data_IF_448023205411
#
_entry.id   IF_448023205411
#
_cell.length_a   1.000
_cell.length_b   1.000
_cell.length_c   1.000
_cell.angle_alpha   90.00
_cell.angle_beta   90.00
_cell.angle_gamma   90.00
#
_symmetry.space_group_name_H-M   'P 1'
#
loop_
_entity.id
_entity.type
_entity.pdbx_description
1 polymer ?
#
# COMPACT_ATOMS: atom_id res chain seq x y z
N UNK A 1 -14.94 3.13 17.93
CA UNK A 1 -13.85 3.01 16.62
C UNK A 1 -14.07 1.79 15.68
N UNK A 2 -14.37 1.69 14.81
CA UNK A 2 -13.80 0.65 13.80
C UNK A 2 -12.68 0.25 13.95
N UNK A 3 -12.61 -1.11 14.04
CA UNK A 3 -10.97 -2.11 14.55
C UNK A 3 -10.79 -2.20 12.54
N UNK A 4 -9.67 -2.12 12.54
CA UNK A 4 -8.98 -2.86 11.09
C UNK A 4 -8.25 -3.49 11.29
N UNK A 5 -8.95 -5.01 10.95
CA UNK A 5 -8.13 -5.79 11.48
C UNK A 5 -6.75 -6.18 10.08
N UNK A 6 -7.30 -5.87 9.36
CA UNK A 6 -6.64 -6.29 7.82
C UNK A 6 -5.08 -5.30 7.97
N UNK A 7 -4.99 -4.61 8.69
CA UNK A 7 -3.66 -3.92 8.90
C UNK A 7 -2.59 -5.08 9.39
N UNK A 8 -3.16 -5.87 10.49
CA UNK A 8 -1.83 -7.07 10.88
C UNK A 8 -1.47 -7.87 10.02
N UNK A 9 -1.85 -7.93 8.71
CA UNK A 9 -1.51 -8.84 7.94
C UNK A 9 -1.18 -8.15 6.62
N UNK A 10 -0.83 -6.61 6.47
CA UNK A 10 -0.29 -5.98 5.49
C UNK A 10 0.57 -4.66 6.15
N UNK A 11 1.80 -4.52 5.48
CA UNK A 11 2.83 -3.96 5.71
C UNK A 11 3.45 -2.86 4.71
N UNK A 12 3.50 -1.93 4.85
CA UNK A 12 4.07 -0.57 4.05
C UNK A 12 5.36 -0.34 4.38
N UNK A 13 6.02 0.23 3.40
CA UNK A 13 7.34 0.78 3.67
C UNK A 13 7.52 2.05 4.42
N UNK A 14 8.06 2.46 5.27
CA UNK A 14 8.59 4.05 5.56
C UNK A 14 10.33 3.81 5.45
N UNK A 15 9.59 4.66 4.07
CA UNK A 15 11.29 5.28 3.43
C UNK A 15 11.62 4.11 2.33
N UNK A 16 12.80 4.41 2.22
CA UNK A 16 13.82 3.53 1.19
C UNK A 16 13.78 2.24 1.47
N UNK A 17 12.92 0.71 0.78
CA UNK A 17 13.49 -0.41 0.98
C UNK A 17 14.87 -0.57 0.62
N UNK A 18 16.03 -1.32 1.51
CA UNK A 18 17.12 -1.28 1.37
C UNK A 18 17.32 -3.08 1.06
N UNK A 19 16.99 -3.68 1.71
CA UNK A 19 17.09 -4.89 1.28
C UNK A 19 15.65 -5.81 1.21
N UNK A 20 15.27 -5.86 0.10
CA UNK A 20 14.20 -6.31 -0.66
C UNK A 20 14.11 -7.89 0.68
N UNK A 21 15.31 -8.68 0.35
CA UNK A 21 14.40 -10.22 1.39
C UNK A 21 14.75 -10.15 2.22
N UNK A 22 15.50 -9.22 3.23
CA UNK A 22 15.50 -9.15 4.67
C UNK A 22 14.52 -8.21 4.88
N UNK A 23 13.58 -7.35 3.73
CA UNK A 23 11.93 -6.96 4.39
C UNK A 23 10.97 -7.60 4.61
N UNK A 24 11.10 -8.99 3.73
CA UNK A 24 10.05 -9.89 3.37
C UNK A 24 9.91 -10.67 4.86
N UNK A 25 10.98 -10.99 4.90
CA UNK A 25 11.29 -12.05 5.81
C UNK A 25 11.18 -11.49 7.39
N UNK A 26 11.44 -9.72 7.73
CA UNK A 26 10.66 -9.93 9.04
C UNK A 26 9.30 -9.48 9.26
N UNK A 27 8.80 -9.36 7.96
CA UNK A 27 7.29 -9.31 8.19
C UNK A 27 6.64 -11.28 7.86
N UNK A 28 7.47 -12.21 7.55
CA UNK A 28 7.10 -13.50 6.81
C UNK A 28 6.21 -13.24 6.00
N UNK A 29 6.63 -12.50 4.97
CA UNK A 29 5.15 -12.28 3.91
C UNK A 29 5.62 -13.18 2.96
N UNK A 30 4.73 -13.45 2.64
CA UNK A 30 4.38 -14.76 1.26
C UNK A 30 4.30 -13.79 -0.14
N UNK A 31 3.62 -12.56 -0.12
CA UNK A 31 3.33 -12.16 -1.12
C UNK A 31 3.85 -10.63 -1.03
N UNK A 32 3.79 -9.73 -2.17
CA UNK A 32 4.62 -8.16 -2.33
C UNK A 32 3.26 -7.63 -3.21
N UNK A 33 3.20 -6.54 -3.26
CA UNK A 33 1.88 -5.70 -4.27
C UNK A 33 2.88 -4.42 -4.48
N UNK A 34 3.87 -4.13 -5.81
CA UNK A 34 5.13 -3.27 -6.18
C UNK A 34 4.19 -2.03 -6.77
N UNK A 35 4.29 -1.05 -6.11
CA UNK A 35 3.58 -0.03 -6.83
C UNK A 35 4.12 0.79 -7.60
N UNK A 36 5.52 1.07 -7.85
CA UNK A 36 6.28 1.56 -8.40
C UNK A 36 6.85 1.03 -10.15
N UNK A 37 6.89 1.82 -10.78
CA UNK A 37 7.67 1.54 -12.27
C UNK A 37 8.93 1.52 -12.48
N UNK A 38 8.95 0.93 -13.73
CA UNK A 38 10.97 0.31 -13.99
C UNK A 38 12.10 1.69 -13.81
N UNK A 39 11.03 3.15 -13.82
CA UNK A 39 12.03 4.30 -13.81
C UNK A 39 12.59 4.29 -12.36
N UNK A 40 12.14 3.45 -11.01
CA UNK A 40 12.52 4.06 -10.33
C UNK A 40 13.45 2.75 -9.55
N UNK A 41 13.67 1.66 -10.60
CA UNK A 41 14.61 0.79 -10.33
C UNK A 41 16.40 1.44 -10.92
N UNK A 42 15.91 2.19 -11.61
CA UNK A 42 17.26 3.28 -11.96
C UNK A 42 17.73 4.40 -11.32
N UNK A 43 16.70 4.93 -10.03
CA UNK A 43 16.94 5.55 -8.89
C UNK A 43 18.19 4.83 -8.25
N UNK A 44 18.71 6.25 -7.54
CA UNK A 44 19.32 5.64 -6.17
C UNK A 44 18.87 5.32 -4.86
N UNK A 45 19.07 3.79 -3.92
CA UNK A 45 18.31 3.42 -3.19
C UNK A 45 17.05 2.86 -4.35
N UNK A 46 16.55 2.92 -5.16
CA UNK A 46 15.53 2.12 -5.95
C UNK A 46 15.82 0.74 -6.32
N UNK A 47 14.67 -0.04 -6.24
CA UNK A 47 14.17 -1.46 -6.24
C UNK A 47 13.82 -2.03 -7.59
N UNK A 48 13.64 -3.16 -8.01
CA UNK A 48 13.50 -3.52 -9.44
C UNK A 48 11.90 -4.36 -9.05
N UNK A 49 11.06 -4.69 -9.60
CA UNK A 49 9.87 -5.68 -9.49
C UNK A 49 10.54 -7.14 -10.06
N UNK A 50 11.67 -7.16 -10.47
CA UNK A 50 12.45 -8.91 -10.66
C UNK A 50 12.91 -8.63 -8.70
N UNK A 51 13.33 -7.22 -7.87
CA UNK A 51 13.99 -7.97 -6.72
C UNK A 51 12.73 -8.04 -6.02
N UNK A 52 11.57 -7.68 -6.14
CA UNK A 52 10.47 -8.03 -5.54
C UNK A 52 9.77 -9.63 -6.03
N UNK A 53 9.97 -9.89 -7.37
CA UNK A 53 9.42 -11.27 -7.45
C UNK A 53 10.73 -12.21 -5.84
N UNK A 54 12.07 -12.21 -6.71
CA UNK A 54 13.03 -13.00 -6.22
C UNK A 54 12.51 -13.16 -4.40
N UNK A 55 12.25 -12.04 -4.10
CA UNK A 55 12.35 -11.96 -2.33
C UNK A 55 10.31 -12.81 -1.86
N UNK A 56 9.93 -13.09 -2.62
CA UNK A 56 8.49 -13.41 -2.26
C UNK A 56 8.09 -15.08 -3.14
N UNK A 57 7.16 -15.45 -2.77
CA UNK A 57 6.37 -16.46 -3.96
C UNK A 57 5.63 -15.94 -4.74
N UNK A 58 5.06 -14.81 -4.34
CA UNK A 58 3.99 -14.43 -5.46
C UNK A 58 3.85 -12.92 -4.97
N UNK A 59 4.10 -12.50 -6.21
CA UNK A 59 4.45 -10.88 -6.46
C UNK A 59 3.73 -10.32 -7.59
N UNK A 60 2.92 -9.03 -7.11
CA UNK A 60 2.07 -8.25 -8.23
C UNK A 60 2.35 -7.13 -8.04
N UNK A 61 2.50 -5.94 -9.46
CA UNK A 61 2.53 -4.58 -9.77
C UNK A 61 1.50 -4.10 -10.61
N UNK A 62 0.93 -3.19 -9.50
CA UNK A 62 -0.17 -1.80 -10.18
C UNK A 62 0.57 -0.35 -9.82
N UNK A 63 1.31 0.21 -10.87
CA UNK A 63 1.98 1.50 -10.59
C UNK A 63 1.63 2.41 -10.68
N UNK A 64 1.96 3.28 -9.72
CA UNK A 64 1.18 4.55 -8.98
C UNK A 64 2.51 5.58 -8.77
N UNK A 65 3.16 5.29 -9.15
CA UNK A 65 4.34 6.35 -9.10
C UNK A 65 4.37 7.67 -9.56
N UNK A 66 4.64 8.69 -9.48
CA UNK A 66 4.82 9.89 -10.37
C UNK A 66 5.21 9.76 -11.75
N UNK A 67 4.60 10.12 -12.91
CA UNK A 67 2.95 10.74 -13.03
C UNK A 67 2.27 10.74 -12.69
N UNK A 68 2.42 9.49 -12.26
CA UNK A 68 0.50 8.58 -12.52
C UNK A 68 -0.69 9.28 -11.34
N UNK A 69 -1.75 9.67 -11.82
CA UNK A 69 -2.75 10.53 -11.10
C UNK A 69 -3.17 9.34 -9.90
N UNK A 70 -3.59 9.76 -8.74
CA UNK A 70 -4.19 9.07 -7.90
C UNK A 70 -5.92 9.35 -8.10
N UNK A 71 -6.61 8.46 -9.00
CA UNK A 71 -7.57 8.15 -9.36
C UNK A 71 -8.47 7.19 -8.55
N UNK A 72 -9.82 7.52 -9.02
CA UNK A 72 -10.64 6.45 -7.66
C UNK A 72 -10.46 4.79 -9.03
N UNK A 73 -10.16 4.82 -9.98
CA UNK A 73 -10.04 3.75 -10.84
C UNK A 73 -8.32 3.23 -10.60
N UNK A 74 -7.66 4.19 -10.54
CA UNK A 74 -6.62 2.91 -10.40
C UNK A 74 -6.67 2.50 -8.18
N UNK A 75 -7.69 3.36 -7.30
CA UNK A 75 -7.61 2.57 -6.51
C UNK A 75 -8.93 1.52 -6.29
N UNK A 76 -9.95 1.08 -7.36
CA UNK A 76 -10.20 0.35 -7.64
C UNK A 76 -9.08 -0.64 -7.90
N UNK A 77 -8.22 -0.32 -9.09
CA UNK A 77 -7.13 -2.01 -9.75
C UNK A 77 -6.41 -2.50 -8.56
N UNK A 78 -5.81 -1.25 -7.61
CA UNK A 78 -4.96 -1.85 -6.27
C UNK A 78 -6.01 -2.54 -5.33
N UNK A 79 -6.89 -2.28 -5.01
CA UNK A 79 -7.77 -2.95 -4.28
C UNK A 79 -7.89 -4.15 -4.63
N UNK A 80 -8.17 -4.33 -5.94
CA UNK A 80 -8.22 -5.54 -6.50
C UNK A 80 -7.04 -6.89 -6.46
N UNK A 81 -6.15 -5.57 -6.76
CA UNK A 81 -4.78 -6.55 -6.98
C UNK A 81 -4.47 -7.23 -5.38
N UNK A 82 -4.65 -6.08 -4.45
CA UNK A 82 -4.45 -6.95 -2.86
C UNK A 82 -5.33 -7.52 -2.32
N UNK A 83 -6.38 -7.34 -2.88
CA UNK A 83 -7.55 -8.53 -2.54
C UNK A 83 -6.90 -10.40 -3.34
N UNK A 84 -6.34 -10.10 -4.03
CA UNK A 84 -6.34 -11.89 -4.60
C UNK A 84 -4.70 -12.30 -3.84
N UNK A 85 -3.99 -11.53 -3.45
CA UNK A 85 -2.54 -11.54 -3.07
C UNK A 85 -2.90 -12.64 -1.70
N UNK A 86 -2.13 -13.76 -1.28
CA UNK A 86 -1.67 -14.41 0.05
C UNK A 86 -1.59 -13.62 1.15
N UNK A 87 -2.06 -13.99 2.68
CA UNK A 87 -1.49 -13.10 3.21
C UNK A 87 -0.28 -13.87 4.30
N UNK A 88 0.86 -13.14 4.94
CA UNK A 88 0.90 -11.72 4.97
C UNK A 88 1.33 -11.14 3.80
N UNK A 89 1.09 -9.72 3.57
CA UNK A 89 1.45 -9.08 1.90
C UNK A 89 1.98 -7.87 2.18
N UNK A 90 2.91 -7.45 1.30
CA UNK A 90 4.01 -6.45 1.84
C UNK A 90 3.30 -5.56 0.25
N UNK A 91 2.93 -3.95 0.68
CA UNK A 91 2.56 -2.63 -0.44
C UNK A 91 3.69 -1.94 -0.25
N UNK A 92 4.55 -1.97 -1.29
CA UNK A 92 5.69 -0.75 -1.26
C UNK A 92 5.45 0.28 -2.06
N UNK A 93 5.78 1.13 -2.23
CA UNK A 93 5.89 2.56 -2.74
C UNK A 93 7.67 2.95 -2.87
N UNK A 94 7.84 4.13 -3.56
CA UNK A 94 9.06 4.75 -3.32
C UNK A 94 9.46 4.35 -2.25
N UNK A 95 8.79 5.33 -1.23
CA UNK A 95 8.97 6.36 -0.15
C UNK A 95 8.05 5.99 1.39
N UNK A 96 6.76 5.22 0.83
CA UNK A 96 5.92 4.81 1.88
C UNK A 96 4.02 5.43 1.72
N UNK A 97 4.66 6.29 1.30
CA UNK A 97 2.95 7.92 1.31
C UNK A 97 1.77 6.62 1.05
N UNK A 98 2.09 6.60 -0.67
CA UNK A 98 0.69 6.29 -1.70
C UNK A 98 0.52 4.42 -1.07
N UNK A 99 1.87 3.46 -0.66
CA UNK A 99 1.72 2.33 -0.34
C UNK A 99 0.62 1.76 1.32
N UNK A 100 1.08 3.06 1.82
CA UNK A 100 0.43 3.19 3.15
C UNK A 100 -1.10 3.79 2.99
N UNK A 101 -1.36 4.75 2.16
CA UNK A 101 -2.88 5.33 1.72
C UNK A 101 -3.27 4.27 1.30
N UNK A 102 -3.00 2.97 0.45
CA UNK A 102 -3.60 2.13 -0.46
C UNK A 102 -4.21 0.99 1.00
N UNK A 103 -3.18 0.88 1.94
CA UNK A 103 -2.82 -0.66 2.95
C UNK A 103 -4.42 0.26 4.09
N UNK A 104 -4.62 1.66 4.09
CA UNK A 104 -6.05 2.38 5.04
C UNK A 104 -7.17 2.28 4.35
N UNK A 105 -7.19 2.24 3.02
CA UNK A 105 -8.19 2.35 2.16
C UNK A 105 -8.62 0.69 1.86
N UNK A 106 -7.68 -0.29 1.51
CA UNK A 106 -7.90 -1.65 1.61
C UNK A 106 -8.83 -1.59 2.96
N UNK A 107 -7.88 -1.55 4.26
CA UNK A 107 -8.22 -1.88 5.47
C UNK A 107 -10.03 -1.61 5.66
N UNK A 108 -9.77 -0.68 5.83
CA UNK A 108 -11.35 0.26 6.11
C UNK A 108 -12.53 -0.34 4.98
N UNK A 109 -12.20 -0.55 3.60
CA UNK A 109 -13.57 -1.07 2.54
C UNK A 109 -13.67 -2.52 3.61
N UNK A 110 -13.02 -3.49 4.06
CA UNK A 110 -12.74 -4.28 4.66
C UNK A 110 -13.96 -4.39 6.13
N UNK A 111 -13.37 -3.62 6.50
CA UNK A 111 -14.20 -3.44 7.79
C UNK A 111 -15.43 -2.44 7.75
N UNK A 112 -15.46 -2.28 6.42
CA UNK A 112 -16.35 -0.90 6.78
C UNK A 112 -16.82 0.23 6.79
N UNK A 113 -15.80 0.74 7.67
CA UNK A 113 -15.46 1.39 8.13
C UNK A 113 -15.60 3.19 7.64
N UNK A 114 -15.87 4.17 8.48
CA UNK A 114 -16.27 5.47 7.79
C UNK A 114 -14.54 6.26 7.80
N UNK A 115 -14.51 7.31 6.91
CA UNK A 115 -13.00 7.63 6.79
C UNK A 115 -12.75 8.08 7.64
N UNK A 116 -13.13 8.66 8.80
CA UNK A 116 -13.37 9.70 10.05
C UNK A 116 -12.35 8.38 10.85
N UNK A 117 -13.09 7.38 11.07
CA UNK A 117 -12.31 6.30 11.64
C UNK A 117 -10.35 5.77 11.13
N UNK A 118 -10.72 6.00 9.63
CA UNK A 118 -9.62 5.40 9.05
C UNK A 118 -8.43 6.48 8.96
N UNK A 119 -8.98 7.59 8.91
CA UNK A 119 -8.17 8.17 9.32
C UNK A 119 -7.68 8.98 10.58
N UNK A 120 -8.53 8.62 11.56
CA UNK A 120 -7.74 8.63 12.85
C UNK A 120 -7.19 7.70 13.32
N UNK A 121 -7.14 5.99 13.13
CA UNK A 121 -6.26 5.16 13.10
C UNK A 121 -5.22 5.65 12.51
N UNK A 122 -4.73 5.92 11.32
CA UNK A 122 -4.04 5.94 10.18
C UNK A 122 -2.63 7.47 10.97
N UNK A 123 -3.70 8.26 11.76
CA UNK A 123 -2.83 9.58 12.41
C UNK A 123 -2.15 8.90 13.82
N UNK A 124 -3.46 7.87 14.36
CA UNK A 124 -2.14 7.30 15.41
C UNK A 124 -1.27 6.29 15.21
N UNK A 125 -1.44 5.74 14.27
CA UNK A 125 0.08 4.95 13.64
C UNK A 125 1.03 5.63 12.63
N UNK A 126 0.77 7.47 12.85
CA UNK A 126 1.83 8.15 12.49
C UNK A 126 1.95 7.12 10.73
N UNK A 127 0.92 7.41 9.78
CA UNK A 127 0.89 6.86 9.00
C UNK A 127 2.00 7.60 8.04
N UNK A 128 2.75 7.23 6.82
CA UNK A 128 3.22 8.57 5.95
C UNK A 128 2.35 9.54 5.01
N UNK A 129 1.27 8.70 4.94
CA UNK A 129 0.05 9.37 3.70
C UNK A 129 -0.70 10.50 4.53
N UNK A 130 -0.49 10.72 6.18
CA UNK A 130 -1.06 11.35 6.55
C UNK A 130 -0.33 12.94 6.46
N UNK A 131 0.77 12.95 6.39
CA UNK A 131 1.46 14.45 5.32
C UNK A 131 0.94 14.96 4.04
N UNK A 132 -0.03 14.04 3.20
CA UNK A 132 -0.11 14.04 2.33
C UNK A 132 -1.79 14.70 2.26
N UNK A 133 -2.26 15.81 1.68
CA UNK A 133 -3.88 15.94 1.63
C UNK A 133 -4.39 15.62 0.39
N UNK A 134 -3.42 15.62 -0.82
CA UNK A 134 -3.79 14.41 -2.24
C UNK A 134 -3.98 12.88 -1.63
N UNK A 135 -2.96 12.58 -0.92
CA UNK A 135 -3.28 10.87 -0.59
C UNK A 135 -4.38 10.63 0.42
N UNK A 136 -4.80 11.82 1.84
CA UNK A 136 -5.80 11.63 2.23
C UNK A 136 -7.27 11.64 1.78
N UNK A 137 -7.53 12.98 0.72
CA UNK A 137 -8.75 12.76 0.14
C UNK A 137 -8.87 11.78 -1.00
N UNK A 138 -7.75 10.85 -1.18
CA UNK A 138 -7.80 9.97 -2.04
C UNK A 138 -8.50 8.77 -1.44
N UNK A 139 -7.78 8.36 -0.02
CA UNK A 139 -8.47 7.61 0.79
C UNK A 139 -9.53 7.62 0.99
N UNK A 140 -10.37 9.01 1.34
CA UNK A 140 -11.47 9.01 1.50
C UNK A 140 -12.44 8.74 0.53
N UNK A 141 -12.37 9.57 -0.16
CA UNK A 141 -13.21 9.25 -1.38
C UNK A 141 -12.95 7.87 -1.88
N UNK A 142 -11.99 7.09 -1.54
CA UNK A 142 -11.98 5.78 -1.92
C UNK A 142 -12.52 4.65 -1.22
N UNK A 143 -12.96 5.36 0.15
CA UNK A 143 -13.69 4.47 0.68
C UNK A 143 -15.69 5.17 0.93
N UNK A 144 -15.77 6.08 -0.33
CA UNK A 144 -16.88 6.12 0.12
C UNK A 144 -17.20 5.81 -1.39
N UNK A 145 -16.11 5.87 -2.45
CA UNK A 145 -16.92 5.46 -3.61
C UNK A 145 -16.78 3.78 -4.23
N UNK A 146 -16.32 3.04 -3.00
CA UNK A 146 -15.63 1.98 -3.64
C UNK A 146 -16.38 0.77 -2.12
N UNK A 147 -17.07 1.83 -1.22
CA UNK A 147 -17.41 0.96 -0.32
C UNK A 147 -18.92 0.03 -1.12
N UNK A 148 -19.07 -0.99 -0.62
CA UNK A 148 -20.65 -2.17 -0.71
C UNK A 148 -21.62 -1.60 -0.44
#
# INVERSE_FOLDING_TARGET
>A
MTELSELDNLRHNRGLVQDPQAFADDFGAVSWLFLCGEEFASMDGGISFGDVQAAVPVAAVVVSDPPVEMTIDLARRQVAALDDLPRPTLVTCRTGGRSAALIYLYAGLKAGAPADDVLARAAADDAPFMGSDELKAWVTQGLEDLAD
#
